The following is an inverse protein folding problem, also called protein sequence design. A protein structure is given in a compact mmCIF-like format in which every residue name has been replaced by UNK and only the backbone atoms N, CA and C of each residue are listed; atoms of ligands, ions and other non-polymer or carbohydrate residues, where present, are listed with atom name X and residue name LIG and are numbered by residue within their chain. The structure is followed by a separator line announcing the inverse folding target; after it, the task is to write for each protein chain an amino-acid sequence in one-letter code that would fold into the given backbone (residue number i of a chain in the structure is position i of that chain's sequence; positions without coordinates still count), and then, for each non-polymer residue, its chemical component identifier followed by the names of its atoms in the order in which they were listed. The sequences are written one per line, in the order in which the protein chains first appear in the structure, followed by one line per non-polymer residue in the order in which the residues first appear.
data_IF_764640764163
#
_entry.id   IF_764640764163
#
_cell.length_a   1.000
_cell.length_b   1.000
_cell.length_c   1.000
_cell.angle_alpha   90.00
_cell.angle_beta   90.00
_cell.angle_gamma   90.00
#
_symmetry.space_group_name_H-M   'P 1'
#
loop_
_entity.id
_entity.type
_entity.pdbx_description
1 polymer ?
#
# COMPACT_ATOMS: atom_id res chain seq x y z
N UNK A 1 -14.69 3.33 -1.84
CA UNK A 1 -13.21 2.29 -2.56
C UNK A 1 -13.09 1.82 -3.96
N UNK A 2 -14.82 1.82 -4.59
CA UNK A 2 -14.70 1.33 -6.01
C UNK A 2 -13.97 2.72 -7.17
N UNK A 3 -14.40 3.39 -6.70
CA UNK A 3 -13.88 4.40 -7.25
C UNK A 3 -11.96 4.63 -7.44
N UNK A 4 -11.40 4.43 -6.19
CA UNK A 4 -10.11 4.25 -5.84
C UNK A 4 -9.55 3.26 -7.23
N UNK A 5 -9.94 2.05 -6.85
CA UNK A 5 -10.00 0.63 -7.86
C UNK A 5 -10.10 1.00 -9.41
N UNK A 6 -10.94 2.14 -9.80
CA UNK A 6 -11.30 1.90 -11.28
C UNK A 6 -10.32 3.09 -11.65
N UNK A 7 -10.10 4.19 -10.80
CA UNK A 7 -9.35 4.94 -11.27
C UNK A 7 -7.62 4.23 -11.01
N UNK A 8 -7.45 3.79 -10.21
CA UNK A 8 -5.66 3.27 -10.38
C UNK A 8 -5.76 2.09 -11.41
N UNK A 9 -6.74 1.61 -11.72
CA UNK A 9 -6.69 0.82 -13.18
C UNK A 9 -6.61 1.34 -14.83
N UNK A 10 -7.15 2.29 -14.58
CA UNK A 10 -7.37 3.71 -15.35
C UNK A 10 -5.79 4.02 -15.63
N UNK A 11 -5.25 4.89 -14.64
CA UNK A 11 -3.69 5.18 -14.54
C UNK A 11 -2.87 4.23 -14.99
N UNK A 12 -2.63 3.09 -14.71
CA UNK A 12 -1.60 2.16 -14.49
C UNK A 12 -1.78 1.66 -16.00
N UNK A 13 -2.69 1.63 -16.71
CA UNK A 13 -3.22 0.89 -18.37
C UNK A 13 -2.55 2.12 -19.28
N UNK A 14 -3.09 3.02 -18.91
CA UNK A 14 -2.27 4.16 -19.98
C UNK A 14 -0.95 4.03 -19.59
N UNK A 15 0.13 4.44 -19.17
CA UNK A 15 1.23 4.48 -18.42
C UNK A 15 1.82 2.97 -19.31
N UNK A 16 0.79 1.78 -19.67
CA UNK A 16 1.75 0.94 -20.44
C UNK A 16 1.47 0.98 -22.27
N UNK A 17 0.92 2.38 -22.14
CA UNK A 17 0.99 2.83 -23.63
C UNK A 17 1.66 3.49 -23.94
N UNK A 18 2.41 4.34 -24.07
CA UNK A 18 3.29 5.40 -24.01
C UNK A 18 3.72 4.70 -25.45
N UNK A 19 4.12 5.29 -26.30
CA UNK A 19 4.83 4.52 -27.51
C UNK A 19 6.07 5.00 -27.16
N UNK A 20 6.94 4.19 -26.94
CA UNK A 20 8.54 4.32 -26.77
C UNK A 20 8.65 4.45 -28.57
N UNK A 21 9.23 5.26 -29.16
CA UNK A 21 9.83 5.69 -30.11
C UNK A 21 11.06 4.53 -30.37
N UNK A 22 10.55 3.82 -31.54
CA UNK A 22 11.37 2.48 -32.16
C UNK A 22 12.66 2.49 -31.40
N UNK A 23 12.81 0.97 -31.08
CA UNK A 23 13.94 0.41 -30.30
C UNK A 23 14.03 0.60 -28.86
N UNK A 24 13.51 -0.69 -28.49
CA UNK A 24 13.42 -1.64 -27.50
C UNK A 24 12.72 -2.38 -26.73
N UNK A 25 12.71 -3.43 -26.58
CA UNK A 25 11.13 -4.54 -26.58
C UNK A 25 12.17 -4.83 -25.14
N UNK A 26 12.22 -3.71 -23.99
CA UNK A 26 12.08 -4.21 -22.54
C UNK A 26 10.92 -4.08 -22.23
N UNK A 27 10.03 -5.26 -22.24
CA UNK A 27 9.69 -5.38 -21.57
C UNK A 27 9.37 -4.78 -19.89
N UNK A 28 8.91 -3.50 -19.84
CA UNK A 28 8.85 -2.91 -17.89
C UNK A 28 8.42 -3.79 -17.32
N UNK A 29 8.38 -4.68 -16.47
CA UNK A 29 8.45 -5.29 -15.44
C UNK A 29 6.55 -4.37 -14.57
N UNK A 30 6.19 -4.29 -14.39
CA UNK A 30 4.92 -3.43 -13.64
C UNK A 30 4.53 -3.78 -12.16
N UNK A 31 5.21 -3.64 -10.86
CA UNK A 31 4.70 -4.06 -9.60
C UNK A 31 3.69 -3.37 -8.92
N UNK A 32 2.49 -3.88 -9.11
CA UNK A 32 0.91 -3.16 -8.51
C UNK A 32 0.82 -3.10 -7.38
N UNK A 33 1.44 -2.12 -6.29
CA UNK A 33 1.42 -2.31 -4.59
C UNK A 33 -0.09 -1.08 -4.72
N UNK A 34 -0.59 -2.11 -3.54
CA UNK A 34 -1.63 -1.62 -2.46
C UNK A 34 -0.64 -0.79 -0.97
N UNK A 35 -0.87 0.29 -0.45
CA UNK A 35 -0.34 0.83 0.60
C UNK A 35 -1.93 1.72 1.17
N UNK A 36 -2.41 0.90 2.12
CA UNK A 36 -3.75 0.66 3.13
C UNK A 36 -3.37 0.97 4.51
N UNK A 37 -4.29 1.67 4.90
CA UNK A 37 -4.85 1.62 6.37
C UNK A 37 -5.97 2.34 6.29
N UNK A 38 -6.93 1.86 7.44
CA UNK A 38 -8.11 2.75 7.13
C UNK A 38 -8.47 2.51 9.16
N UNK A 39 -9.49 3.48 9.91
CA UNK A 39 -9.41 3.58 11.07
C UNK A 39 -10.17 2.87 11.63
N UNK A 40 -10.35 1.88 13.16
CA UNK A 40 -11.07 1.02 13.48
C UNK A 40 -12.72 1.92 13.13
N UNK A 41 -13.08 2.79 12.97
CA UNK A 41 -14.43 3.13 13.02
C UNK A 41 -15.22 2.75 11.17
N UNK A 42 -13.92 2.29 10.70
CA UNK A 42 -14.21 1.77 9.27
C UNK A 42 -14.30 0.37 9.05
N UNK A 43 -15.02 -0.65 8.70
CA UNK A 43 -15.01 -1.66 8.42
C UNK A 43 -14.04 -2.46 7.13
N UNK A 44 -12.92 -2.94 7.47
CA UNK A 44 -12.13 -3.34 6.33
C UNK A 44 -12.58 -4.06 5.48
N UNK A 45 -13.81 -5.44 6.05
CA UNK A 45 -14.82 -6.13 5.05
C UNK A 45 -15.26 -5.73 3.64
N UNK A 46 -15.55 -4.27 3.94
CA UNK A 46 -16.38 -3.70 3.50
C UNK A 46 -15.70 -2.79 2.50
N UNK A 47 -14.35 -2.41 2.65
CA UNK A 47 -13.50 -1.73 1.73
C UNK A 47 -12.55 -2.53 1.09
N UNK A 48 -11.78 -3.57 1.54
CA UNK A 48 -10.76 -4.11 0.44
C UNK A 48 -11.14 -5.01 -0.33
N UNK A 49 -12.49 -5.77 0.10
CA UNK A 49 -13.04 -6.52 -1.52
C UNK A 49 -13.94 -5.13 -2.50
N UNK A 50 -14.50 -4.49 -2.18
CA UNK A 50 -15.17 -3.35 -3.40
C UNK A 50 -13.89 -2.80 -3.69
N UNK A 51 -12.58 -2.71 -3.10
CA UNK A 51 -11.28 -1.86 -3.95
C UNK A 51 -10.73 -3.21 -4.91
N UNK A 52 -10.69 -4.52 -4.70
CA UNK A 52 -10.08 -5.41 -5.28
C UNK A 52 -11.22 -5.82 -6.24
N UNK A 53 -12.21 -6.00 -5.99
CA UNK A 53 -13.29 -5.91 -7.36
C UNK A 53 -13.47 -5.15 -7.92
N UNK A 54 -13.34 -3.68 -7.68
CA UNK A 54 -13.13 -2.83 -8.71
C UNK A 54 -11.71 -2.94 -9.68
N UNK A 55 -10.50 -2.52 -9.00
CA UNK A 55 -9.59 -3.42 -9.75
C UNK A 55 -9.49 -4.35 -10.32
N UNK A 56 -9.42 -5.73 -10.36
CA UNK A 56 -9.95 -6.50 -10.29
C UNK A 56 -10.92 -6.65 -11.92
N UNK A 57 -12.47 -6.47 -12.32
CA UNK A 57 -12.67 -5.94 -13.22
C UNK A 57 -12.43 -5.20 -14.33
N UNK A 58 -11.53 -4.31 -13.64
CA UNK A 58 -11.03 -3.42 -14.44
C UNK A 58 -9.60 -3.52 -15.04
N UNK A 59 -9.48 -5.29 -14.80
CA UNK A 59 -7.80 -6.02 -15.44
C UNK A 59 -6.69 -5.01 -14.28
N UNK A 60 -6.88 -4.97 -13.27
CA UNK A 60 -5.44 -4.89 -12.23
C UNK A 60 -5.74 -5.75 -11.17
N UNK A 61 -4.26 -6.11 -10.95
CA UNK A 61 -3.91 -7.01 -9.88
C UNK A 61 -3.30 -6.54 -8.89
N UNK A 62 -3.59 -6.52 -7.53
CA UNK A 62 -2.32 -6.02 -7.07
C UNK A 62 -1.30 -7.08 -6.65
N UNK A 63 0.19 -7.06 -6.92
CA UNK A 63 0.88 -7.84 -6.29
C UNK A 63 1.62 -8.03 -4.98
N UNK A 64 1.59 -6.91 -4.36
CA UNK A 64 1.91 -6.45 -2.73
C UNK A 64 0.61 -6.06 -2.35
N UNK A 65 0.03 -5.90 -1.12
CA UNK A 65 -0.37 -5.60 0.08
C UNK A 65 0.45 -4.78 1.31
N UNK A 66 0.74 -3.37 1.57
CA UNK A 66 1.23 -2.88 2.61
C UNK A 66 0.12 -2.16 3.76
N UNK A 67 0.56 -2.57 4.95
CA UNK A 67 -0.08 -2.25 5.77
C UNK A 67 0.53 -1.22 6.95
N UNK A 68 0.07 -0.07 6.97
CA UNK A 68 0.68 0.77 8.10
C UNK A 68 0.08 1.66 8.97
N UNK A 69 0.57 1.95 10.31
CA UNK A 69 0.06 3.08 11.09
C UNK A 69 -0.13 4.36 10.83
N UNK A 70 -1.20 4.92 11.35
CA UNK A 70 -1.20 6.46 10.90
C UNK A 70 -0.22 7.38 12.17
N UNK A 71 0.20 7.81 11.18
CA UNK A 71 1.82 8.83 11.67
C UNK A 71 0.74 9.80 12.94
N UNK A 72 -0.25 10.59 12.67
CA UNK A 72 -0.74 11.64 12.88
C UNK A 72 -1.30 11.45 14.18
N UNK A 73 -1.77 9.94 14.73
CA UNK A 73 -2.50 9.61 15.54
C UNK A 73 -1.10 9.06 17.12
N UNK A 74 0.06 8.87 16.55
CA UNK A 74 1.71 8.84 17.58
C UNK A 74 1.78 10.15 17.87
N UNK A 75 1.70 10.75 16.77
CA UNK A 75 2.56 12.17 17.61
C UNK A 75 1.38 13.04 18.38
N UNK A 76 1.18 12.35 19.86
CA UNK A 76 0.84 13.23 20.75
C UNK A 76 1.56 14.82 20.72
N UNK A 77 1.43 15.74 20.82
CA UNK A 77 2.01 17.02 20.30
C UNK A 77 2.91 17.00 22.33
N UNK A 78 3.91 16.40 22.31
CA UNK A 78 4.85 16.38 23.77
C UNK A 78 4.13 17.83 24.82
N UNK A 79 3.55 17.01 25.69
CA UNK A 79 3.53 18.14 27.11
C UNK A 79 4.93 17.68 27.42
N UNK A 80 5.60 18.57 27.28
CA UNK A 80 7.46 18.98 27.50
C UNK A 80 7.29 18.54 29.25
N UNK A 81 7.78 17.40 29.46
CA UNK A 81 8.14 16.95 31.21
C UNK A 81 8.04 15.34 31.45
N UNK A 82 9.35 15.09 30.64
CA UNK A 82 9.76 14.14 31.61
C UNK A 82 11.09 12.87 30.19
N UNK A 83 12.03 12.02 31.36
CA UNK A 83 12.63 11.49 30.98
C UNK A 83 12.57 10.39 29.54
N UNK A 84 13.74 10.11 28.41
CA UNK A 84 13.32 9.34 27.38
C UNK A 84 12.78 7.96 28.04
N UNK A 85 11.77 7.57 27.71
CA UNK A 85 11.20 6.62 27.85
C UNK A 85 11.89 5.81 26.78
N UNK A 86 11.96 4.07 27.27
CA UNK A 86 12.51 2.77 25.91
C UNK A 86 11.32 3.19 24.73
N UNK A 87 12.08 2.70 23.77
CA UNK A 87 11.32 2.50 22.55
C UNK A 87 9.88 2.27 22.86
N UNK A 88 8.41 2.94 22.73
CA UNK A 88 7.74 2.77 23.01
C UNK A 88 6.87 1.87 22.01
N UNK A 89 7.12 0.69 22.38
CA UNK A 89 6.69 -0.60 20.85
C UNK A 89 5.37 -0.07 20.72
N UNK A 90 5.27 0.36 19.55
CA UNK A 90 4.40 0.51 18.40
C UNK A 90 3.02 -0.80 18.53
N UNK A 91 2.08 -0.57 19.02
CA UNK A 91 1.19 -1.44 18.82
C UNK A 91 0.43 -1.29 17.42
N UNK A 92 0.71 -2.79 16.65
CA UNK A 92 0.78 -2.92 15.35
C UNK A 92 -0.44 -4.12 15.55
N UNK A 93 -1.37 -4.33 16.38
CA UNK A 93 -2.42 -5.51 16.16
C UNK A 93 -3.86 -4.71 15.37
N UNK A 94 -3.92 -3.34 14.88
CA UNK A 94 -4.85 -2.92 13.76
C UNK A 94 -4.16 -3.38 12.80
N UNK A 95 -2.54 -3.09 11.96
CA UNK A 95 -2.01 -3.34 10.91
C UNK A 95 -2.12 -5.02 10.80
N UNK A 96 -1.86 -5.77 11.95
CA UNK A 96 -2.07 -7.55 11.61
C UNK A 96 -3.49 -7.68 11.20
N UNK A 97 -4.37 -7.27 12.20
CA UNK A 97 -5.47 -7.48 11.80
C UNK A 97 -6.48 -7.05 10.15
N UNK A 98 -5.75 -5.88 9.39
CA UNK A 98 -5.70 -5.45 8.44
C UNK A 98 -5.18 -6.41 6.69
N UNK A 99 -3.77 -7.03 7.56
CA UNK A 99 -3.55 -8.01 6.43
C UNK A 99 -4.44 -9.18 6.67
N UNK A 100 -4.72 -9.60 7.96
CA UNK A 100 -5.77 -10.76 8.00
C UNK A 100 -7.03 -11.05 7.16
N UNK A 101 -7.41 -9.55 7.17
CA UNK A 101 -8.60 -9.17 6.29
C UNK A 101 -8.05 -9.79 4.97
N UNK A 102 -7.06 -9.09 4.23
CA UNK A 102 -7.00 -9.21 2.62
C UNK A 102 -6.27 -10.12 2.82
N UNK A 103 -5.68 -11.01 2.90
CA UNK A 103 -5.03 -12.42 2.99
C UNK A 103 -6.10 -13.47 2.82
N UNK A 104 -7.54 -13.40 3.84
CA UNK A 104 -8.40 -14.18 3.73
C UNK A 104 -9.27 -13.67 2.46
N UNK A 105 -9.47 -12.08 2.07
CA UNK A 105 -10.17 -12.03 0.84
C UNK A 105 -9.48 -13.17 -0.50
N UNK A 106 -8.00 -12.90 -0.62
CA UNK A 106 -6.69 -13.34 -1.74
C UNK A 106 -7.04 -14.90 -1.71
N UNK A 107 -7.67 -15.56 -0.24
CA UNK A 107 -8.16 -16.74 0.05
C UNK A 107 -9.08 -17.28 -0.61
N UNK A 108 -10.18 -16.61 0.24
CA UNK A 108 -11.86 -16.85 -0.91
C UNK A 108 -12.09 -16.79 -2.25
N UNK A 109 -10.99 -16.07 -2.74
CA UNK A 109 -11.42 -15.75 -4.31
C UNK A 109 -10.30 -16.80 -4.79
N UNK A 110 -9.55 -17.63 -4.45
CA UNK A 110 -8.97 -18.66 -5.27
C UNK A 110 -7.54 -18.38 -5.49
N UNK A 111 -7.09 -16.88 -5.22
CA UNK A 111 -5.84 -16.34 -5.88
C UNK A 111 -4.57 -17.10 -5.47
N UNK A 112 -4.32 -17.89 -5.38
CA UNK A 112 -3.22 -19.02 -5.46
C UNK A 112 -1.98 -18.32 -4.58
N UNK A 113 -1.63 -17.57 -3.79
CA UNK A 113 -0.19 -17.40 -2.96
C UNK A 113 0.32 -18.48 -2.50
N UNK A 114 1.15 -19.34 -3.54
CA UNK A 114 2.26 -20.25 -2.97
C UNK A 114 3.15 -19.53 -2.01
N UNK A 115 3.10 -18.12 -1.74
CA UNK A 115 3.71 -18.28 -0.42
C UNK A 115 3.27 -17.07 0.17
N UNK A 116 1.93 -16.86 0.97
CA UNK A 116 1.60 -15.69 1.52
C UNK A 116 2.25 -14.87 2.72
N UNK A 117 2.99 -14.94 2.39
CA UNK A 117 4.60 -13.97 2.89
C UNK A 117 4.81 -13.28 1.71
N UNK A 118 4.60 -13.63 0.46
CA UNK A 118 5.09 -12.40 -0.46
C UNK A 118 4.12 -11.43 -0.68
N UNK A 119 3.16 -11.61 -0.36
CA UNK A 119 1.51 -10.63 -1.13
C UNK A 119 1.23 -9.63 0.21
N UNK A 120 1.64 -9.69 0.65
CA UNK A 120 1.73 -8.65 2.31
C UNK A 120 2.75 -8.36 3.35
N UNK A 121 2.55 -7.47 3.58
CA UNK A 121 3.60 -6.68 4.44
C UNK A 121 2.66 -5.95 5.58
N UNK A 122 3.42 -5.85 7.24
CA UNK A 122 2.99 -4.62 7.88
C UNK A 122 4.35 -4.16 8.36
N UNK A 123 4.47 -2.71 8.50
CA UNK A 123 5.29 -2.04 8.80
C UNK A 123 5.35 -1.07 9.46
N UNK A 124 6.21 -1.23 10.99
CA UNK A 124 5.80 -0.25 11.95
C UNK A 124 5.58 1.27 11.65
N UNK A 125 6.28 2.12 10.54
CA UNK A 125 5.98 3.10 10.39
C UNK A 125 5.84 3.66 8.75
N UNK A 126 4.97 4.66 8.79
CA UNK A 126 5.03 5.17 7.36
C UNK A 126 6.38 5.15 6.44
N UNK A 127 7.26 6.10 7.48
CA UNK A 127 8.70 6.59 6.78
C UNK A 127 9.40 5.21 6.45
N UNK A 128 8.92 3.90 7.19
CA UNK A 128 9.92 3.32 6.93
C UNK A 128 9.35 1.72 5.70
N UNK A 129 7.93 2.53 5.50
CA UNK A 129 7.37 1.67 4.27
C UNK A 129 7.61 2.64 3.07
N UNK A 130 8.06 3.75 3.41
CA UNK A 130 8.42 4.63 1.91
C UNK A 130 9.77 3.93 1.57
N UNK A 131 10.64 4.43 2.95
CA UNK A 131 12.04 4.15 2.46
C UNK A 131 12.02 2.72 2.00
N UNK A 132 11.41 1.39 2.47
CA UNK A 132 11.32 0.29 1.74
C UNK A 132 11.29 0.01 0.52
N UNK A 133 10.12 1.06 -0.23
CA UNK A 133 9.80 1.12 -1.50
C UNK A 133 10.36 1.85 -2.40
N UNK A 134 11.57 2.81 -1.78
CA UNK A 134 12.47 3.69 -2.55
C UNK A 134 13.57 2.70 -2.46
N UNK A 135 13.74 2.11 -1.91
CA UNK A 135 15.22 0.91 -2.14
C UNK A 135 14.46 -0.10 -3.08
N UNK A 136 13.61 -1.01 -2.84
CA UNK A 136 13.23 -1.37 -3.88
C UNK A 136 13.47 -1.22 -5.35
N UNK A 137 13.44 0.09 -5.87
CA UNK A 137 12.72 0.65 -6.79
C UNK A 137 14.40 0.73 -7.88
N UNK A 138 15.04 1.66 -6.64
CA UNK A 138 16.53 1.57 -6.83
C UNK A 138 17.34 0.81 -6.87
N UNK A 139 17.04 -0.69 -6.21
CA UNK A 139 17.77 -1.77 -6.58
C UNK A 139 17.36 -2.75 -7.58
N UNK A 140 15.79 -2.39 -8.01
CA UNK A 140 15.22 -3.22 -9.29
C UNK A 140 14.73 -2.28 -10.63
N UNK A 141 15.92 -1.67 -11.09
CA UNK A 141 15.17 -0.37 -12.05
C UNK A 141 14.41 -0.88 -13.21
N UNK A 142 14.34 -2.47 -13.73
CA UNK A 142 13.90 -2.76 -14.80
C UNK A 142 12.44 -2.78 -14.73
N UNK A 143 11.87 -3.01 -13.08
CA UNK A 143 10.74 -2.84 -12.64
C UNK A 143 9.86 -1.54 -11.95
N UNK A 144 9.22 -0.98 -12.98
CA UNK A 144 8.10 -0.16 -12.78
C UNK A 144 7.26 -0.22 -10.89
N UNK A 145 7.04 0.68 -9.92
CA UNK A 145 6.52 0.86 -9.17
C UNK A 145 5.24 1.59 -8.67
N UNK A 146 4.13 0.45 -9.26
CA UNK A 146 2.85 1.87 -9.54
C UNK A 146 1.87 1.28 -7.72
N UNK A 147 2.22 2.36 -6.86
CA UNK A 147 1.44 2.13 -5.80
C UNK A 147 0.36 2.86 -5.50
N UNK A 148 -1.14 2.45 -4.91
CA UNK A 148 -2.31 3.47 -4.52
C UNK A 148 -2.04 3.25 -2.98
N UNK A 149 -2.33 4.66 -2.92
CA UNK A 149 -2.46 5.42 -1.40
C UNK A 149 -3.82 5.45 -1.16
N UNK A 150 -4.36 4.79 -0.22
CA UNK A 150 -5.70 4.94 0.59
C UNK A 150 -6.30 4.05 1.28
N UNK A 151 -7.67 4.30 1.57
CA UNK A 151 -8.33 3.57 2.68
C UNK A 151 -8.02 5.06 3.88
N UNK A 152 -7.31 5.70 4.11
CA UNK A 152 -7.71 7.48 5.07
C UNK A 152 -6.80 8.02 4.20
N UNK A 153 -7.78 9.00 4.57
CA UNK A 153 -6.87 10.77 4.13
C UNK A 153 -5.87 11.15 4.72
N UNK A 154 -5.79 10.37 6.31
CA UNK A 154 -4.66 10.91 6.83
C UNK A 154 -3.59 10.29 6.41
N UNK A 155 -3.53 8.92 6.21
CA UNK A 155 -2.76 8.40 4.86
C UNK A 155 -1.91 9.33 4.09
N UNK A 156 -3.00 9.58 3.06
CA UNK A 156 -2.39 9.87 1.86
C UNK A 156 -1.77 11.48 2.05
N UNK A 157 -1.98 12.31 3.24
CA UNK A 157 -2.34 13.48 3.10
C UNK A 157 -0.65 13.45 3.93
N UNK A 158 -0.18 12.31 4.60
CA UNK A 158 1.04 11.63 5.78
C UNK A 158 1.96 11.49 4.05
N UNK A 159 1.68 10.74 2.99
CA UNK A 159 2.53 10.12 2.16
C UNK A 159 3.01 11.68 1.03
N UNK A 160 1.79 12.30 0.99
CA UNK A 160 1.99 13.68 0.26
C UNK A 160 3.14 14.52 1.18
N UNK A 161 3.38 14.84 2.39
CA UNK A 161 4.29 15.25 3.19
C UNK A 161 5.50 14.72 3.05
N UNK A 162 5.65 13.35 3.45
CA UNK A 162 7.32 12.52 3.21
C UNK A 162 7.60 12.56 1.60
N UNK A 163 6.62 12.39 0.37
CA UNK A 163 7.44 12.60 -0.82
C UNK A 163 7.50 13.87 -1.63
N UNK A 164 6.83 14.74 -1.13
CA UNK A 164 7.27 16.34 -1.38
C UNK A 164 8.26 17.53 -0.95
N UNK A 165 8.90 16.37 -0.10
CA UNK A 165 10.30 16.59 0.23
C UNK A 165 11.30 16.03 -0.66
#
# INVERSE_FOLDING_TARGET
MEVCGKWFSHVTKDDTRLPSSLEQSHTSRSQKILLFNCMSVRDPMRLLPCLLDASTQNGVHFDLALFVPNQSQHTKLGSNTSAPAEPEQIDLSWQLSLQTVWEKLLQDKGINTTKSSDTSKVFDSLPVAIEWLRRNARENQSTSFQVLVTGSLHLVGDVLRIIKK
#
